data_IF_465103241371
#
_entry.id   IF_465103241371
#
_cell.length_a   1.000
_cell.length_b   1.000
_cell.length_c   1.000
_cell.angle_alpha   90.00
_cell.angle_beta   90.00
_cell.angle_gamma   90.00
#
_symmetry.space_group_name_H-M   'P 1'
#
loop_
_entity.id
_entity.type
_entity.pdbx_description
1 polymer ?
#
# COMPACT_ATOMS: atom_id res chain seq x y z
N UNK A 1 17.73 7.00 -4.90
CA UNK A 1 18.04 7.94 -3.33
C UNK A 1 16.92 9.24 -3.33
N UNK A 2 16.34 9.62 -4.13
CA UNK A 2 15.33 10.90 -3.42
C UNK A 2 13.83 9.89 -3.35
N UNK A 3 13.43 9.05 -4.05
CA UNK A 3 12.02 8.47 -3.87
C UNK A 3 12.26 7.54 -2.59
N UNK A 4 13.53 7.07 -2.33
CA UNK A 4 13.51 6.61 -0.79
C UNK A 4 13.49 7.71 0.11
N UNK A 5 14.23 8.39 0.18
CA UNK A 5 14.16 9.44 0.84
C UNK A 5 12.42 9.96 1.35
N UNK A 6 12.02 10.28 0.29
CA UNK A 6 10.50 11.11 0.23
C UNK A 6 10.01 10.11 0.96
N UNK A 7 9.66 8.55 0.25
CA UNK A 7 9.09 7.47 1.14
C UNK A 7 8.84 7.23 2.63
N UNK A 8 10.10 7.62 3.44
CA UNK A 8 10.59 7.56 4.55
C UNK A 8 10.71 8.51 5.55
N UNK A 9 10.33 9.43 4.63
CA UNK A 9 10.30 11.11 5.66
C UNK A 9 9.08 11.38 6.15
N UNK A 10 7.92 10.75 6.45
CA UNK A 10 6.62 10.67 7.12
C UNK A 10 7.32 10.07 8.62
N UNK A 11 7.73 8.69 8.13
CA UNK A 11 8.61 7.51 9.18
C UNK A 11 9.13 7.88 10.03
N UNK A 12 10.54 8.79 9.60
CA UNK A 12 11.15 9.99 10.23
C UNK A 12 11.19 10.67 11.02
N UNK A 13 9.77 11.56 10.49
CA UNK A 13 9.06 12.28 11.10
C UNK A 13 8.40 11.89 12.65
N UNK A 14 7.41 10.57 12.35
CA UNK A 14 6.84 9.86 13.63
C UNK A 14 7.98 9.55 14.27
N UNK A 15 9.24 8.96 13.70
CA UNK A 15 10.42 8.84 15.12
C UNK A 15 10.42 10.54 15.66
N UNK A 16 10.72 11.47 15.22
CA UNK A 16 11.06 12.89 15.55
C UNK A 16 9.87 13.14 16.85
N UNK A 17 8.30 12.75 16.51
CA UNK A 17 7.47 13.03 17.71
C UNK A 17 7.55 11.83 18.99
N UNK A 18 8.37 11.04 18.67
CA UNK A 18 8.24 9.72 19.70
C UNK A 18 9.16 10.88 20.97
N UNK A 19 9.45 11.53 20.47
CA UNK A 19 11.28 12.25 21.26
C UNK A 19 10.29 13.61 22.01
N UNK A 20 9.13 13.83 21.38
CA UNK A 20 8.65 15.47 21.69
C UNK A 20 7.60 14.81 22.94
N UNK A 21 7.98 15.49 23.91
CA UNK A 21 7.20 14.97 25.39
C UNK A 21 5.54 15.46 24.88
N UNK A 22 4.98 14.09 25.55
CA UNK A 22 3.38 14.41 25.32
C UNK A 22 2.31 15.41 25.65
N UNK A 23 2.95 16.46 26.46
CA UNK A 23 2.26 17.56 27.21
C UNK A 23 2.67 18.62 25.99
N UNK A 24 3.06 18.47 25.29
CA UNK A 24 3.11 19.70 23.86
C UNK A 24 2.64 19.45 22.71
N UNK A 25 0.89 18.92 23.52
CA UNK A 25 0.76 18.67 22.23
C UNK A 25 0.30 19.76 20.66
N UNK A 26 0.52 20.94 21.09
CA UNK A 26 0.42 21.98 19.84
C UNK A 26 1.86 21.70 18.89
N UNK A 27 3.16 21.68 19.86
CA UNK A 27 4.24 21.18 18.96
C UNK A 27 3.97 19.85 18.14
N UNK A 28 3.26 19.21 18.70
CA UNK A 28 3.05 17.35 17.98
C UNK A 28 2.58 17.51 16.82
N UNK A 29 1.47 18.47 16.89
CA UNK A 29 0.68 18.29 15.91
C UNK A 29 1.03 19.37 14.65
N UNK A 30 1.87 20.24 15.02
CA UNK A 30 2.38 21.37 14.26
C UNK A 30 3.54 20.81 13.24
N UNK A 31 4.24 19.70 14.12
CA UNK A 31 5.18 18.98 13.59
C UNK A 31 4.94 17.85 12.31
N UNK A 32 3.89 17.93 12.84
CA UNK A 32 3.41 16.16 12.16
C UNK A 32 3.02 16.95 10.93
N UNK A 33 2.12 18.00 10.82
CA UNK A 33 1.68 17.99 9.98
C UNK A 33 2.88 19.54 8.59
N UNK A 34 3.98 19.94 9.38
CA UNK A 34 4.86 20.40 8.52
C UNK A 34 5.68 18.89 7.84
N UNK A 35 6.01 17.77 8.64
CA UNK A 35 6.30 16.95 7.99
C UNK A 35 5.42 16.50 6.68
N UNK A 36 3.86 16.18 6.87
CA UNK A 36 3.32 16.19 5.65
C UNK A 36 2.73 17.24 4.68
N UNK A 37 2.86 18.53 5.17
CA UNK A 37 2.81 19.75 4.32
C UNK A 37 4.45 19.65 2.88
N UNK A 38 5.40 19.09 3.77
CA UNK A 38 6.84 19.19 3.43
C UNK A 38 7.10 17.62 2.40
N UNK A 39 6.42 16.78 2.64
CA UNK A 39 6.56 15.26 2.13
C UNK A 39 5.48 15.27 0.72
N UNK A 40 4.34 16.48 0.74
CA UNK A 40 3.53 16.80 -0.50
C UNK A 40 4.40 17.13 -1.40
N UNK A 41 5.21 18.31 -0.98
CA UNK A 41 5.55 19.49 -1.79
C UNK A 41 6.91 19.21 -2.26
N UNK A 42 7.57 18.19 -1.80
CA UNK A 42 8.61 17.42 -2.60
C UNK A 42 8.05 16.06 -3.36
N UNK A 43 6.83 16.26 -3.45
CA UNK A 43 6.25 14.66 -3.92
C UNK A 43 5.96 15.70 -5.50
N UNK A 44 5.52 16.73 -5.39
CA UNK A 44 5.29 17.07 -6.59
C UNK A 44 6.62 17.28 -7.61
N UNK A 45 7.83 17.74 -6.85
CA UNK A 45 8.86 17.78 -7.54
C UNK A 45 9.09 16.10 -8.68
N UNK A 46 8.66 15.57 -7.87
CA UNK A 46 8.57 13.73 -9.02
C UNK A 46 8.32 14.42 -10.28
N UNK A 47 7.12 14.91 -10.03
CA UNK A 47 6.17 14.80 -11.32
C UNK A 47 6.92 16.25 -12.39
N UNK A 48 7.30 17.40 -11.60
CA UNK A 48 8.55 18.07 -12.03
C UNK A 48 9.35 17.59 -13.32
N UNK A 49 9.64 16.39 -12.79
CA UNK A 49 10.72 15.87 -13.25
C UNK A 49 10.62 14.59 -13.97
N UNK A 50 9.49 14.59 -14.04
CA UNK A 50 9.19 13.09 -14.96
C UNK A 50 8.66 12.85 -16.12
N UNK A 51 9.63 12.51 -16.81
CA UNK A 51 9.55 12.35 -18.26
C UNK A 51 7.94 11.51 -18.78
N UNK A 52 7.26 12.37 -19.46
CA UNK A 52 6.05 11.91 -19.95
C UNK A 52 6.15 11.34 -21.29
N UNK A 53 7.04 11.00 -22.02
CA UNK A 53 7.75 10.37 -23.37
C UNK A 53 8.05 8.98 -23.26
N UNK A 54 8.18 8.53 -21.56
CA UNK A 54 8.74 7.61 -21.47
C UNK A 54 7.96 6.85 -20.91
N UNK A 55 7.44 5.43 -21.26
CA UNK A 55 6.49 4.59 -20.74
C UNK A 55 7.49 3.60 -18.90
N UNK A 56 8.46 3.82 -19.30
CA UNK A 56 9.51 2.74 -18.39
C UNK A 56 9.50 3.12 -16.56
N UNK A 57 9.90 3.01 -16.13
CA UNK A 57 10.02 2.75 -14.52
C UNK A 57 10.88 4.04 -14.39
N UNK A 58 10.69 5.21 -13.83
CA UNK A 58 11.34 6.25 -13.53
C UNK A 58 12.02 6.17 -11.94
N UNK A 59 12.81 6.92 -11.55
CA UNK A 59 13.44 7.60 -10.32
C UNK A 59 13.62 6.05 -9.33
N UNK A 60 13.96 5.23 -10.43
CA UNK A 60 14.74 3.71 -10.15
C UNK A 60 15.77 3.29 -8.65
N UNK A 61 15.01 2.66 -8.08
CA UNK A 61 16.65 2.44 -7.08
C UNK A 61 16.56 0.73 -6.64
N UNK A 62 17.63 0.31 -7.71
CA UNK A 62 18.04 -1.31 -7.22
C UNK A 62 18.66 -1.43 -6.90
N UNK A 63 18.77 -2.58 -5.27
CA UNK A 63 20.29 -3.07 -4.79
C UNK A 63 19.54 -4.09 -3.89
N UNK A 64 20.95 -5.05 -4.15
CA UNK A 64 20.53 -6.30 -3.35
C UNK A 64 20.14 -5.75 -1.74
N UNK A 65 19.30 -6.32 -1.29
CA UNK A 65 18.76 -6.25 0.46
C UNK A 65 19.24 -7.65 1.06
N UNK A 66 18.25 -9.23 0.74
CA UNK A 66 18.93 -10.19 1.10
C UNK A 66 19.18 -11.08 0.22
N UNK A 67 20.33 -11.15 -0.01
CA UNK A 67 21.66 -12.02 -0.73
C UNK A 67 21.38 -13.64 -0.97
N UNK A 68 20.92 -13.91 0.33
CA UNK A 68 20.30 -15.14 0.31
C UNK A 68 18.96 -15.65 -0.41
N UNK A 69 18.19 -15.07 -0.31
CA UNK A 69 17.03 -15.25 -0.49
C UNK A 69 16.69 -14.37 -2.45
N UNK A 70 17.65 -13.75 -2.90
CA UNK A 70 17.62 -13.29 -3.96
C UNK A 70 16.82 -11.87 -3.72
N UNK A 71 16.22 -11.43 -2.35
CA UNK A 71 14.98 -9.61 -2.00
C UNK A 71 16.25 -8.86 -2.67
N UNK A 72 15.50 -8.09 -3.56
CA UNK A 72 16.32 -6.34 -3.92
C UNK A 72 15.76 -5.13 -3.10
N UNK A 73 15.97 -4.04 -2.90
CA UNK A 73 14.99 -2.99 -2.78
C UNK A 73 15.07 -2.55 -4.08
N UNK A 74 14.06 -3.37 -4.96
CA UNK A 74 14.12 -2.56 -5.87
C UNK A 74 12.36 -1.57 -6.22
N UNK A 75 13.08 -0.75 -5.92
CA UNK A 75 12.12 0.50 -6.09
C UNK A 75 11.81 1.46 -7.27
N UNK A 76 10.60 1.96 -7.35
CA UNK A 76 10.21 2.67 -8.94
C UNK A 76 8.94 3.34 -8.88
N UNK A 77 8.93 4.22 -10.08
CA UNK A 77 7.41 5.09 -9.98
C UNK A 77 7.50 5.25 -11.85
N UNK A 78 6.25 4.69 -12.05
CA UNK A 78 5.84 5.15 -13.42
C UNK A 78 4.32 5.73 -13.11
N UNK A 79 3.56 5.93 -14.51
CA UNK A 79 2.15 7.39 -14.53
C UNK A 79 1.63 7.25 -13.76
N UNK A 80 1.15 5.51 -13.46
CA UNK A 80 -0.10 5.33 -12.46
C UNK A 80 0.71 5.56 -11.28
N UNK A 81 1.93 5.44 -10.81
CA UNK A 81 2.30 5.24 -9.26
C UNK A 81 2.57 6.58 -8.69
N UNK A 82 2.80 7.29 -9.96
CA UNK A 82 3.10 8.68 -9.69
C UNK A 82 1.99 9.96 -9.79
N UNK A 83 0.88 9.52 -10.07
CA UNK A 83 -0.50 9.97 -9.51
C UNK A 83 -0.77 9.44 -8.21
N UNK A 84 -0.68 8.55 -7.74
CA UNK A 84 -1.31 7.85 -6.70
C UNK A 84 -0.46 8.21 -5.52
N UNK A 85 0.79 8.27 -5.83
CA UNK A 85 2.06 8.68 -4.93
C UNK A 85 1.74 10.17 -4.56
N UNK A 86 1.30 11.17 -5.09
CA UNK A 86 1.16 12.32 -5.30
C UNK A 86 -0.23 12.60 -4.24
N UNK A 87 -1.20 11.80 -4.75
CA UNK A 87 -2.46 11.93 -4.36
C UNK A 87 -2.26 11.46 -2.83
N UNK A 88 -1.57 10.30 -2.49
CA UNK A 88 -1.24 9.94 -1.06
C UNK A 88 -0.53 10.82 -0.08
N UNK A 89 0.69 11.59 -0.52
CA UNK A 89 0.84 12.84 0.47
C UNK A 89 -0.09 13.83 0.45
N UNK A 90 -0.65 14.09 -0.52
CA UNK A 90 -1.79 15.27 -0.67
C UNK A 90 -2.95 14.91 0.80
N UNK A 91 -3.73 13.88 1.05
CA UNK A 91 -4.37 13.31 1.66
C UNK A 91 -3.85 13.01 2.94
N UNK A 92 -2.43 12.96 3.43
CA UNK A 92 -2.38 12.86 3.97
C UNK A 92 -1.92 14.05 4.98
N UNK A 93 -1.35 15.19 4.29
CA UNK A 93 -1.32 16.58 4.55
C UNK A 93 -3.01 17.17 4.79
N UNK A 94 -3.52 16.85 3.85
CA UNK A 94 -5.11 17.09 4.69
C UNK A 94 -5.81 16.52 5.94
N UNK A 95 -5.89 15.27 5.82
CA UNK A 95 -6.25 14.73 6.80
C UNK A 95 -5.34 15.10 8.18
N UNK A 96 -4.23 15.18 8.68
CA UNK A 96 -3.59 15.85 9.28
C UNK A 96 -4.17 16.81 9.73
N UNK A 97 -3.86 18.04 8.98
CA UNK A 97 -4.75 19.22 8.80
C UNK A 97 -6.39 19.30 10.10
N UNK A 98 -7.01 18.10 9.24
CA UNK A 98 -8.39 18.10 9.65
C UNK A 98 -8.66 17.59 11.43
N UNK A 99 -7.48 17.06 11.45
CA UNK A 99 -7.19 16.36 12.54
C UNK A 99 -7.09 16.79 14.24
N UNK A 100 -7.38 18.34 13.92
CA UNK A 100 -6.81 18.81 15.68
C UNK A 100 -8.00 18.90 16.48
N UNK A 101 -9.38 18.28 15.83
CA UNK A 101 -10.05 17.60 17.10
C UNK A 101 -9.50 16.24 17.69
N UNK A 102 -8.85 15.83 17.73
CA UNK A 102 -8.45 14.90 18.27
C UNK A 102 -7.86 15.56 19.52
N UNK A 103 -8.19 14.85 20.44
CA UNK A 103 -7.60 15.07 21.90
C UNK A 103 -6.94 13.69 22.84
N UNK A 104 -7.39 12.37 22.33
CA UNK A 104 -6.91 11.68 23.12
C UNK A 104 -5.68 10.92 22.66
N UNK A 105 -4.36 10.70 22.98
CA UNK A 105 -3.63 9.93 22.50
C UNK A 105 -2.80 10.96 21.09
N UNK A 106 -2.55 12.49 20.88
CA UNK A 106 -2.21 12.96 20.28
C UNK A 106 -1.20 12.35 19.56
N UNK A 107 -0.12 12.24 19.87
CA UNK A 107 1.52 11.96 20.10
C UNK A 107 1.14 10.55 19.20
N UNK A 108 0.19 9.31 19.43
CA UNK A 108 -0.05 8.33 18.78
C UNK A 108 -0.38 8.36 17.67
N UNK A 109 -1.82 9.28 18.36
CA UNK A 109 -1.79 9.28 16.19
C UNK A 109 -1.28 10.28 15.49
N UNK A 110 -0.74 11.18 15.14
CA UNK A 110 0.49 11.54 14.67
C UNK A 110 0.95 10.76 14.05
N UNK A 111 1.81 10.04 15.20
CA UNK A 111 2.74 9.16 14.45
C UNK A 111 1.73 8.06 13.64
N UNK A 112 1.07 7.25 13.57
CA UNK A 112 0.35 6.19 13.14
C UNK A 112 -0.16 7.17 12.01
N UNK A 113 -0.55 8.23 11.78
CA UNK A 113 -1.10 9.27 10.33
C UNK A 113 0.05 9.01 9.89
N UNK A 114 1.43 9.52 10.36
CA UNK A 114 2.78 9.35 9.34
C UNK A 114 3.10 7.88 8.94
N UNK A 115 3.68 7.09 9.66
CA UNK A 115 3.27 5.67 9.76
C UNK A 115 2.64 5.25 8.52
N UNK A 116 1.47 5.31 8.59
CA UNK A 116 0.43 5.10 7.48
C UNK A 116 0.90 5.43 6.32
N UNK A 117 1.08 7.06 6.46
CA UNK A 117 2.10 7.49 4.82
C UNK A 117 3.09 7.09 4.49
N UNK A 118 4.00 6.54 5.05
CA UNK A 118 4.69 5.62 4.55
C UNK A 118 4.50 4.35 3.84
N UNK A 119 3.77 3.83 4.79
CA UNK A 119 2.91 2.43 4.54
C UNK A 119 2.11 2.30 2.57
N UNK A 120 1.54 3.27 2.85
CA UNK A 120 0.94 3.90 1.39
C UNK A 120 1.96 3.87 -0.11
N UNK A 121 2.86 4.60 0.85
CA UNK A 121 3.54 5.35 -0.23
C UNK A 121 4.88 4.22 -1.22
N UNK A 122 4.76 2.96 -0.06
CA UNK A 122 5.51 1.98 -0.30
C UNK A 122 4.77 1.04 -0.85
N UNK A 123 3.80 1.21 -1.22
CA UNK A 123 2.81 -0.15 -2.19
C UNK A 123 2.90 0.29 -3.50
N UNK A 124 3.11 1.60 -3.45
CA UNK A 124 2.82 2.24 -4.98
C UNK A 124 4.29 2.21 -5.69
N UNK A 125 5.43 2.30 -4.83
CA UNK A 125 6.63 2.43 -5.84
C UNK A 125 7.48 1.11 -5.45
N UNK A 126 6.85 0.06 -5.48
CA UNK A 126 7.81 -1.19 -4.86
C UNK A 126 7.51 -2.21 -6.20
N UNK A 127 8.86 -2.51 -6.49
CA UNK A 127 9.15 -3.47 -7.51
C UNK A 127 9.62 -4.47 -6.71
N UNK A 128 9.66 -4.72 -6.16
CA UNK A 128 9.90 -6.61 -5.75
C UNK A 128 8.75 -7.38 -4.71
N UNK A 129 8.49 -8.03 -4.86
CA UNK A 129 7.05 -8.80 -4.41
C UNK A 129 7.22 -8.98 -2.66
N UNK A 130 8.41 -9.21 -2.25
CA UNK A 130 8.94 -8.99 -1.00
C UNK A 130 8.72 -8.03 -0.21
N UNK A 131 9.40 -7.08 -0.87
CA UNK A 131 9.18 -5.43 -0.61
C UNK A 131 7.78 -5.02 -0.62
N UNK A 132 7.15 -5.10 -1.50
CA UNK A 132 5.50 -4.69 -1.77
C UNK A 132 4.75 -5.42 -0.71
N UNK A 133 4.73 -6.94 -0.20
CA UNK A 133 4.07 -7.56 0.80
C UNK A 133 4.41 -6.70 1.91
N UNK A 134 5.40 -6.48 2.37
CA UNK A 134 5.86 -5.91 3.64
C UNK A 134 5.26 -4.17 3.64
N UNK A 135 4.79 -3.81 2.78
CA UNK A 135 4.84 -2.46 2.52
C UNK A 135 2.73 -2.61 2.85
N UNK A 136 2.18 -3.40 2.10
CA UNK A 136 1.05 -4.01 2.26
C UNK A 136 0.84 -4.29 3.40
N UNK A 137 1.32 -5.08 4.46
CA UNK A 137 1.25 -5.38 5.23
C UNK A 137 1.31 -4.49 6.34
N UNK A 138 2.21 -4.05 6.58
CA UNK A 138 2.70 -2.97 7.18
C UNK A 138 1.50 -1.81 7.05
N UNK A 139 1.09 -1.28 6.35
CA UNK A 139 -0.16 0.49 6.43
C UNK A 139 -1.65 -0.90 7.31
N UNK A 140 -1.60 -2.12 7.33
CA UNK A 140 -2.37 -2.54 8.00
C UNK A 140 -2.59 -1.88 9.30
N UNK A 141 -1.21 -1.64 10.60
CA UNK A 141 -0.54 -1.49 11.47
C UNK A 141 -1.02 -0.25 12.07
N UNK A 142 -1.18 0.89 11.44
CA UNK A 142 -1.73 2.12 11.94
C UNK A 142 -2.82 2.24 11.21
N UNK A 143 -3.31 1.27 10.45
CA UNK A 143 -4.92 1.88 10.42
C UNK A 143 -5.83 0.93 11.34
N UNK A 144 -5.08 -0.15 11.68
CA UNK A 144 -5.76 -0.87 12.87
C UNK A 144 -6.29 0.12 14.33
N UNK A 145 -4.98 0.49 14.37
CA UNK A 145 -5.11 1.78 15.79
C UNK A 145 -5.53 2.45 15.42
N UNK A 146 -5.95 3.55 14.24
CA UNK A 146 -6.48 4.56 14.07
C UNK A 146 -8.03 4.15 13.94
N UNK A 147 -8.41 3.02 13.83
CA UNK A 147 -10.29 2.75 13.94
C UNK A 147 -10.09 2.27 15.59
N UNK A 148 -9.18 1.45 15.95
CA UNK A 148 -9.39 0.85 17.28
C UNK A 148 -9.11 1.89 18.69
N UNK A 149 -8.74 2.92 18.06
CA UNK A 149 -8.51 3.81 19.63
C UNK A 149 -9.39 5.06 19.34
N UNK A 150 -9.22 5.27 18.13
CA UNK A 150 -9.78 6.75 18.14
C UNK A 150 -10.90 6.94 17.40
N UNK A 151 -11.42 5.75 16.67
CA UNK A 151 -12.68 4.95 16.11
C UNK A 151 -14.18 5.19 16.88
N UNK A 152 -15.34 5.17 16.38
CA UNK A 152 -16.56 5.72 16.88
C UNK A 152 -16.95 4.22 18.43
N UNK A 153 -18.35 4.05 18.75
CA UNK A 153 -18.63 3.40 19.72
C UNK A 153 -18.46 1.83 19.00
N UNK A 154 -18.43 1.31 18.01
CA UNK A 154 -18.20 0.04 17.93
C UNK A 154 -17.02 -0.11 17.03
N UNK A 155 -16.14 0.67 17.10
CA UNK A 155 -14.39 0.94 16.51
C UNK A 155 -13.65 -0.77 16.84
N UNK A 156 -14.22 -1.22 18.09
CA UNK A 156 -13.27 -2.87 17.92
C UNK A 156 -13.47 -3.57 17.02
N UNK A 157 -15.10 -3.73 17.30
CA UNK A 157 -15.58 -4.55 16.17
C UNK A 157 -15.43 -4.51 15.00
N UNK A 158 -15.27 -3.10 14.23
CA UNK A 158 -14.92 -2.98 13.23
C UNK A 158 -13.54 -3.04 12.53
N UNK A 159 -12.36 -2.55 13.62
CA UNK A 159 -11.53 -2.93 13.37
C UNK A 159 -10.34 -4.42 13.04
N UNK A 160 -11.39 -5.76 14.18
CA UNK A 160 -11.20 -6.46 14.08
C UNK A 160 -11.44 -6.71 12.81
N UNK A 161 -12.94 -6.91 12.26
CA UNK A 161 -13.43 -7.08 10.89
C UNK A 161 -12.44 -7.06 9.26
N UNK A 162 -12.56 -5.29 10.28
CA UNK A 162 -11.21 -5.30 8.43
C UNK A 162 -10.13 -5.86 8.65
N UNK A 163 -9.40 -5.81 9.69
CA UNK A 163 -7.98 -6.32 9.69
C UNK A 163 -8.44 -7.81 9.23
N UNK A 164 -9.23 -8.87 9.74
CA UNK A 164 -9.78 -9.92 9.39
C UNK A 164 -9.74 -10.31 8.06
N UNK A 165 -10.81 -9.52 7.66
CA UNK A 165 -10.62 -9.69 6.02
C UNK A 165 -9.65 -9.28 5.44
N UNK A 166 -9.09 -8.60 5.71
CA UNK A 166 -7.60 -7.56 4.62
C UNK A 166 -6.49 -9.27 4.96
N UNK A 167 -6.27 -9.29 6.18
CA UNK A 167 -4.97 -10.35 6.61
C UNK A 167 -5.43 -11.75 5.73
N UNK A 168 -6.03 -11.79 5.72
CA UNK A 168 -6.91 -13.23 5.17
C UNK A 168 -6.66 -13.30 3.68
N UNK A 169 -7.34 -12.43 2.88
CA UNK A 169 -6.88 -12.33 1.60
C UNK A 169 -4.92 -11.62 1.19
N UNK A 170 -4.50 -11.16 2.05
CA UNK A 170 -3.09 -11.43 1.77
C UNK A 170 -2.16 -12.62 1.81
N UNK A 171 -2.49 -13.18 3.09
CA UNK A 171 -2.16 -14.83 3.29
C UNK A 171 -2.18 -15.36 2.31
N UNK A 172 -3.42 -15.62 1.36
CA UNK A 172 -3.86 -16.65 -0.40
C UNK A 172 -2.58 -15.86 -1.10
N UNK A 173 -2.57 -14.71 -0.94
CA UNK A 173 -1.73 -13.56 -1.81
C UNK A 173 0.04 -13.99 -1.31
N UNK A 174 -0.09 -14.09 -0.11
CA UNK A 174 1.88 -14.29 0.15
C UNK A 174 1.80 -16.02 -0.09
N UNK A 175 1.09 -16.75 -0.16
CA UNK A 175 1.27 -18.11 -0.61
C UNK A 175 1.57 -18.65 -2.08
N UNK A 176 0.61 -17.29 -2.71
CA UNK A 176 0.71 -17.07 -4.30
C UNK A 176 2.10 -17.23 -4.52
N UNK A 177 2.62 -15.48 -3.80
CA UNK A 177 4.08 -15.31 -4.16
C UNK A 177 4.90 -16.17 -3.77
N UNK A 178 5.10 -16.80 -2.65
CA UNK A 178 5.96 -18.20 -2.47
C UNK A 178 6.14 -19.12 -3.42
N UNK A 179 4.65 -19.53 -3.90
CA UNK A 179 5.22 -20.14 -4.81
C UNK A 179 5.61 -19.97 -6.11
N UNK A 180 5.31 -18.60 -7.00
CA UNK A 180 5.99 -17.78 -7.85
C UNK A 180 7.30 -17.92 -7.73
N UNK A 181 8.12 -17.73 -6.70
CA UNK A 181 9.32 -17.66 -6.06
C UNK A 181 9.70 -18.97 -6.03
N UNK A 182 9.30 -20.34 -6.09
CA UNK A 182 10.11 -21.12 -5.79
C UNK A 182 9.96 -22.10 -7.33
N UNK A 183 8.83 -21.44 -8.05
CA UNK A 183 8.45 -22.15 -9.30
C UNK A 183 9.12 -21.05 -10.52
N UNK A 184 9.45 -20.08 -10.63
CA UNK A 184 10.56 -19.25 -10.68
C UNK A 184 11.85 -19.57 -11.02
N UNK A 185 12.36 -19.99 -9.63
CA UNK A 185 14.04 -20.57 -9.14
C UNK A 185 13.99 -22.01 -10.23
N UNK A 186 12.65 -22.77 -10.25
CA UNK A 186 12.69 -24.11 -10.95
C UNK A 186 13.07 -23.87 -12.35
N UNK A 187 12.39 -22.93 -13.12
CA UNK A 187 12.34 -22.62 -14.62
C UNK A 187 13.61 -21.85 -15.20
N UNK A 188 13.73 -20.97 -14.27
CA UNK A 188 14.82 -19.68 -14.42
C UNK A 188 16.22 -19.99 -14.00
N UNK A 189 16.48 -20.90 -12.89
CA UNK A 189 17.50 -21.21 -11.86
C UNK A 189 18.14 -20.27 -11.18
N UNK A 190 17.44 -18.73 -10.76
CA UNK A 190 17.94 -17.71 -10.03
C UNK A 190 16.88 -17.92 -9.08
N UNK A 191 17.22 -17.87 -7.53
CA UNK A 191 16.02 -17.02 -6.65
C UNK A 191 16.02 -15.67 -6.48
N UNK A 192 14.61 -14.58 -6.91
CA UNK A 192 14.51 -13.34 -6.78
C UNK A 192 13.28 -13.40 -6.45
N UNK A 193 12.65 -12.11 -6.11
CA UNK A 193 11.63 -11.62 -5.73
C UNK A 193 11.34 -10.23 -6.78
N UNK A 194 12.36 -9.95 -7.11
CA UNK A 194 11.79 -8.89 -8.42
C UNK A 194 10.86 -8.91 -9.32
N UNK A 195 9.87 -8.02 -9.05
CA UNK A 195 8.72 -8.24 -9.93
C UNK A 195 8.72 -8.19 -11.52
N UNK A 196 10.30 -7.07 -11.69
CA UNK A 196 9.91 -6.72 -13.06
C UNK A 196 10.62 -8.09 -13.97
N UNK A 197 11.77 -8.68 -13.26
CA UNK A 197 12.22 -9.83 -13.89
C UNK A 197 11.22 -11.15 -14.01
N UNK A 198 10.44 -11.57 -13.11
CA UNK A 198 9.57 -12.02 -12.82
C UNK A 198 8.59 -12.20 -14.44
N UNK A 199 8.22 -10.71 -14.09
CA UNK A 199 6.65 -10.74 -14.94
C UNK A 199 7.58 -10.86 -16.56
N UNK A 200 8.72 -10.68 -17.06
CA UNK A 200 9.27 -10.69 -17.94
C UNK A 200 9.48 -12.02 -18.36
N UNK A 201 9.82 -13.12 -17.45
CA UNK A 201 10.26 -14.44 -18.15
C UNK A 201 9.80 -15.60 -17.15
N UNK A 202 8.84 -15.36 -16.28
CA UNK A 202 8.04 -16.27 -15.38
C UNK A 202 6.75 -17.06 -16.73
N UNK A 203 7.01 -18.44 -16.67
CA UNK A 203 6.26 -19.36 -17.52
C UNK A 203 5.30 -19.61 -16.96
N UNK A 204 4.09 -19.59 -16.99
CA UNK A 204 2.71 -19.82 -16.52
C UNK A 204 1.96 -20.84 -17.61
N UNK A 205 1.78 -22.26 -17.53
CA UNK A 205 0.62 -22.79 -18.28
C UNK A 205 -1.08 -22.38 -17.79
N UNK A 206 -1.74 -22.22 -18.17
CA UNK A 206 -3.08 -21.60 -17.94
C UNK A 206 -3.74 -22.40 -16.61
N UNK A 207 -3.76 -23.19 -16.22
CA UNK A 207 -4.24 -23.82 -14.64
C UNK A 207 -3.38 -22.95 -13.34
N UNK A 208 -2.05 -22.77 -14.15
CA UNK A 208 -1.05 -22.24 -12.90
C UNK A 208 -1.90 -21.18 -13.05
N UNK A 209 -1.98 -19.88 -13.90
CA UNK A 209 -2.45 -18.37 -14.14
C UNK A 209 -3.65 -18.47 -13.34
N UNK A 210 -4.46 -19.43 -13.58
CA UNK A 210 -5.98 -19.49 -12.98
C UNK A 210 -5.49 -19.22 -11.26
N UNK A 211 -5.03 -20.45 -10.97
CA UNK A 211 -5.19 -20.19 -9.70
C UNK A 211 -4.11 -19.24 -8.50
N UNK A 212 -3.03 -18.60 -9.21
CA UNK A 212 -2.48 -17.58 -8.71
C UNK A 212 -3.33 -16.04 -9.04
N UNK A 213 -3.77 -16.47 -9.84
CA UNK A 213 -4.54 -15.21 -10.48
C UNK A 213 -5.94 -15.00 -9.33
N UNK A 214 -6.43 -16.15 -8.94
CA UNK A 214 -7.82 -15.94 -7.98
C UNK A 214 -7.02 -15.53 -6.53
N UNK A 215 -5.79 -16.15 -6.04
CA UNK A 215 -5.19 -15.80 -5.08
C UNK A 215 -4.95 -14.45 -4.81
N UNK A 216 -4.49 -13.70 -5.85
CA UNK A 216 -4.00 -12.29 -5.92
C UNK A 216 -5.52 -11.72 -5.66
N UNK A 217 -6.51 -11.37 -6.91
CA UNK A 217 -7.81 -11.48 -6.81
C UNK A 217 -8.70 -11.35 -5.94
N UNK A 218 -8.27 -12.47 -4.67
CA UNK A 218 -9.01 -12.27 -3.46
C UNK A 218 -8.29 -11.35 -2.51
N UNK A 219 -7.04 -11.23 -2.84
CA UNK A 219 -6.78 -9.84 -1.87
C UNK A 219 -6.94 -8.79 -2.22
N UNK A 220 -6.77 -8.20 -3.71
CA UNK A 220 -7.15 -7.35 -4.31
C UNK A 220 -8.56 -6.84 -4.06
N UNK A 221 -9.41 -7.81 -4.37
CA UNK A 221 -11.29 -8.08 -4.59
C UNK A 221 -11.51 -7.25 -2.99
N UNK A 222 -10.87 -8.05 -1.87
CA UNK A 222 -11.50 -7.91 -0.24
C UNK A 222 -11.06 -5.81 -0.90
N UNK A 223 -9.50 -5.57 -1.35
CA UNK A 223 -9.31 -4.51 -0.72
C UNK A 223 -10.13 -3.23 -1.59
N UNK A 224 -10.73 -3.75 -2.67
CA UNK A 224 -11.44 -2.56 -3.51
C UNK A 224 -13.35 -2.45 -3.48
N UNK A 225 -13.03 -3.13 -2.33
CA UNK A 225 -14.67 -3.87 -2.17
C UNK A 225 -15.37 -4.64 -3.02
N UNK A 226 -15.26 -5.31 -3.74
CA UNK A 226 -15.76 -5.92 -4.70
C UNK A 226 -16.79 -6.85 -4.06
N UNK A 227 -18.58 -7.28 -4.70
CA UNK A 227 -19.07 -8.20 -4.56
C UNK A 227 -18.31 -9.64 -4.27
N UNK A 228 -18.31 -10.34 -3.19
CA UNK A 228 -19.39 -10.36 -2.11
C UNK A 228 -18.37 -9.99 -0.87
N UNK A 229 -16.85 -9.44 -1.48
CA UNK A 229 -16.47 -9.24 -0.40
C UNK A 229 -16.05 -7.61 0.02
N UNK A 230 -16.86 -7.60 0.53
CA UNK A 230 -17.05 -5.81 0.47
C UNK A 230 -17.69 -5.11 2.02
N UNK A 231 -18.16 -6.34 2.97
CA UNK A 231 -18.91 -6.02 3.72
C UNK A 231 -18.29 -5.68 5.04
N UNK A 232 -16.97 -5.39 5.30
CA UNK A 232 -15.48 -4.89 6.06
C UNK A 232 -16.11 -3.66 5.77
N UNK A 233 -16.14 -2.80 4.59
CA UNK A 233 -15.75 -1.68 4.09
C UNK A 233 -17.16 -0.68 4.63
N UNK A 234 -18.22 -0.92 4.77
CA UNK A 234 -19.35 0.02 5.73
C UNK A 234 -18.99 0.28 7.29
N UNK A 235 -18.63 -0.89 8.12
CA UNK A 235 -18.66 -0.76 9.40
C UNK A 235 -17.01 -0.08 9.41
N UNK A 236 -16.15 -0.03 8.58
CA UNK A 236 -14.20 0.44 8.99
C UNK A 236 -14.51 2.03 9.10
N UNK A 237 -15.42 2.14 7.70
CA UNK A 237 -15.77 3.78 7.30
C UNK A 237 -16.78 5.17 8.33
N UNK A 238 -17.82 3.84 8.85
CA UNK A 238 -18.40 4.48 9.72
C UNK A 238 -17.76 4.76 11.20
N UNK A 239 -17.13 3.57 11.49
CA UNK A 239 -16.66 3.81 13.17
C UNK A 239 -14.89 4.65 12.76
N UNK A 240 -14.45 4.72 11.74
CA UNK A 240 -13.27 5.18 11.57
C UNK A 240 -13.27 7.05 11.60
N UNK A 241 -12.43 7.30 12.54
CA UNK A 241 -12.45 9.13 12.45
C UNK A 241 -12.19 9.85 11.47
N UNK A 242 -12.61 10.90 11.33
CA UNK A 242 -12.89 11.80 9.76
C UNK A 242 -11.87 11.86 9.00
N UNK A 243 -10.43 11.72 9.43
CA UNK A 243 -9.05 11.88 8.69
C UNK A 243 -8.86 10.14 8.31
N UNK A 244 -9.37 9.23 9.37
CA UNK A 244 -8.96 7.95 8.72
C UNK A 244 -9.98 7.72 7.41
N UNK A 245 -11.19 7.99 7.31
CA UNK A 245 -12.39 7.90 7.18
C UNK A 245 -11.84 8.42 5.32
N UNK A 246 -11.30 8.99 5.42
CA UNK A 246 -10.51 10.33 4.18
C UNK A 246 -9.26 9.19 3.43
N UNK A 247 -8.64 8.91 4.13
CA UNK A 247 -7.20 8.13 3.88
C UNK A 247 -8.02 6.48 3.53
N UNK A 248 -8.91 5.63 4.03
CA UNK A 248 -9.44 4.81 3.62
C UNK A 248 -10.08 4.84 1.99
N UNK A 249 -11.29 5.92 1.94
CA UNK A 249 -11.88 6.19 0.71
C UNK A 249 -10.57 6.43 -0.43
N UNK A 250 -9.80 7.24 0.30
CA UNK A 250 -9.00 8.20 -1.06
C UNK A 250 -8.31 7.58 -1.23
N UNK A 251 -7.20 6.32 -0.64
CA UNK A 251 -5.63 5.73 -0.64
C UNK A 251 -6.23 4.38 -0.46
N UNK A 252 -6.28 3.96 0.46
CA UNK A 252 -6.20 2.29 0.40
C UNK A 252 -7.26 1.44 -0.17
N UNK A 253 -7.95 2.47 -1.20
CA UNK A 253 -9.23 1.22 -1.70
C UNK A 253 -8.32 1.39 -3.30
N UNK A 254 -7.67 2.83 -3.46
CA UNK A 254 -6.79 3.05 -4.80
C UNK A 254 -5.97 1.73 -4.55
N UNK A 255 -5.03 1.07 -3.37
CA UNK A 255 -3.63 -0.28 -3.57
C UNK A 255 -4.71 -1.34 -3.82
N UNK A 256 -5.77 -1.81 -3.80
CA UNK A 256 -6.20 -2.98 -4.38
C UNK A 256 -6.78 -2.68 -6.18
N UNK A 257 -6.50 -1.73 -6.39
CA UNK A 257 -6.87 -1.37 -8.21
C UNK A 257 -5.36 -1.38 -9.13
N UNK A 258 -4.62 -0.61 -8.00
CA UNK A 258 -3.37 -0.62 -8.01
C UNK A 258 -3.10 -1.95 -8.19
N UNK A 259 -3.22 -3.25 -7.46
CA UNK A 259 -2.63 -4.64 -7.88
C UNK A 259 -2.97 -5.12 -8.23
N UNK A 260 -4.36 -5.04 -8.90
CA UNK A 260 -4.70 -5.17 -10.28
C UNK A 260 -3.98 -5.16 -11.34
N UNK A 261 -4.17 -4.12 -11.58
CA UNK A 261 -3.24 -3.21 -12.79
C UNK A 261 -1.61 -3.78 -13.03
N UNK A 262 -0.88 -3.69 -11.51
CA UNK A 262 0.72 -4.18 -11.19
C UNK A 262 0.84 -5.63 -11.58
N UNK A 263 0.22 -6.86 -10.25
CA UNK A 263 0.06 -7.94 -10.49
C UNK A 263 -0.62 -8.44 -11.85
N UNK A 264 -1.92 -8.65 -11.30
CA UNK A 264 -3.07 -9.55 -12.13
C UNK A 264 -2.58 -9.75 -13.34
N UNK A 265 -2.94 -8.31 -14.18
CA UNK A 265 -2.68 -7.97 -15.87
C UNK A 265 -1.58 -8.50 -16.25
N UNK A 266 -0.34 -8.02 -15.60
CA UNK A 266 0.92 -8.50 -16.55
C UNK A 266 1.38 -9.86 -16.03
N UNK A 267 1.33 -10.39 -15.05
CA UNK A 267 1.37 -11.46 -14.66
C UNK A 267 0.92 -12.77 -15.17
N UNK A 268 -0.68 -12.90 -15.28
CA UNK A 268 -1.43 -13.86 -15.23
C UNK A 268 -2.52 -13.26 -16.76
N UNK A 269 -2.11 -12.85 -17.94
CA UNK A 269 -2.76 -12.13 -19.15
C UNK A 269 -4.13 -13.06 -20.00
N UNK A 270 -3.47 -14.40 -19.44
CA UNK A 270 -4.71 -15.33 -20.10
C UNK A 270 -5.57 -15.89 -19.56
N UNK A 271 -5.19 -15.54 -18.06
CA UNK A 271 -6.34 -15.84 -16.37
C UNK A 271 -7.28 -14.46 -16.48
N UNK A 272 -6.42 -13.67 -17.12
CA UNK A 272 -6.89 -11.96 -16.76
C UNK A 272 -8.65 -11.89 -18.07
N UNK A 273 -7.85 -12.36 -19.36
CA UNK A 273 -8.96 -12.35 -20.18
C UNK A 273 -10.14 -13.39 -20.11
N UNK A 274 -9.73 -14.48 -19.31
CA UNK A 274 -10.41 -15.50 -19.26
C UNK A 274 -11.70 -15.38 -18.15
N UNK A 275 -11.21 -14.37 -17.69
CA UNK A 275 -12.23 -14.46 -15.64
C UNK A 275 -12.64 -13.05 -15.98
N UNK A 276 -12.45 -12.11 -17.23
CA UNK A 276 -13.01 -11.03 -17.57
C UNK A 276 -14.61 -10.48 -17.17
N UNK A 277 -15.39 -11.32 -17.88
CA UNK A 277 -16.94 -11.15 -17.70
C UNK A 277 -17.13 -11.71 -16.07
N UNK A 278 -16.79 -12.24 -15.32
CA UNK A 278 -17.00 -12.26 -13.77
C UNK A 278 -16.63 -11.55 -13.28
N UNK A 279 -15.30 -10.88 -13.60
CA UNK A 279 -14.64 -9.94 -13.06
C UNK A 279 -15.61 -8.50 -13.36
N UNK A 280 -16.25 -8.38 -14.26
CA UNK A 280 -17.03 -7.27 -14.69
C UNK A 280 -18.57 -7.26 -14.06
N UNK A 281 -19.29 -8.43 -13.87
CA UNK A 281 -20.14 -8.72 -13.03
C UNK A 281 -20.39 -8.48 -11.61
N UNK A 282 -18.55 -8.74 -11.00
CA UNK A 282 -18.36 -8.32 -9.25
C UNK A 282 -18.21 -7.30 -9.69
N UNK A 283 -18.00 -6.21 -10.31
CA UNK A 283 -17.38 -5.05 -10.39
C UNK A 283 -18.66 -3.65 -9.88
N UNK A 284 -19.73 -4.29 -10.01
CA UNK A 284 -21.24 -3.46 -9.50
C UNK A 284 -21.51 -3.32 -8.63
#
# INVERSE_FOLDING_TARGET
MFLTFLTFLPLAGALVLAFIPKEKVETIRQTALAIAIADFLLSLHLYADFDLSSSGMQFQQDVIWIQDWGVSYHIGIDGISLLLYIMTTFLTAISILASWNITKHVKEYMMAMLALSTGMLGVFISLDFFLFYVFWEFQLVPMYFIIGVWGGPRRIYATVKFFLYTAFGSLLMLVAIIWIYFHFHQTVGVFTTDLMLITEQINLNLTEQKWLFMAFFLAFAIKVPMFPFHTWLPDAHVEAPTAGSVILAGVLLKMGTYGFLRFNLPLFPFASNEFFPLIAVLSV
#
